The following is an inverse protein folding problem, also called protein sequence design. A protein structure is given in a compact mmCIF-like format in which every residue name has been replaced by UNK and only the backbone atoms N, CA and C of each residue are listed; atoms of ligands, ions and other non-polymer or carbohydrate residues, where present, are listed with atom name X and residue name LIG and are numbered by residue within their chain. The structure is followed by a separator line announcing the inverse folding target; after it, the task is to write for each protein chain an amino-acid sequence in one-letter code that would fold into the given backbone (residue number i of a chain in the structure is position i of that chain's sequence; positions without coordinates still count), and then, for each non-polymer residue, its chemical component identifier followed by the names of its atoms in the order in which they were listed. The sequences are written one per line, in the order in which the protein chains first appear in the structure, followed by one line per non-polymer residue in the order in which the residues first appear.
data_IF_351097450298
#
_entry.id   IF_351097450298
#
_cell.length_a   1.000
_cell.length_b   1.000
_cell.length_c   1.000
_cell.angle_alpha   90.00
_cell.angle_beta   90.00
_cell.angle_gamma   90.00
#
_symmetry.space_group_name_H-M   'P 1'
#
loop_
_entity.id
_entity.type
_entity.pdbx_description
1 polymer ?
#
# COMPACT_ATOMS: atom_id res chain seq x y z
N UNK A 1 22.23 11.99 13.23
CA UNK A 1 21.00 12.11 12.67
C UNK A 1 21.01 12.39 11.29
N UNK A 2 20.54 11.66 10.18
CA UNK A 2 20.19 12.04 8.93
C UNK A 2 19.26 11.75 8.34
N UNK A 3 18.25 12.90 7.50
CA UNK A 3 17.05 12.69 6.83
C UNK A 3 17.31 11.18 5.55
N UNK A 4 16.15 10.69 5.48
CA UNK A 4 16.96 9.29 4.40
C UNK A 4 15.30 9.99 3.60
N UNK A 5 15.87 10.09 2.24
CA UNK A 5 14.36 10.65 1.35
C UNK A 5 14.54 8.91 0.85
N UNK A 6 13.23 8.61 0.21
CA UNK A 6 12.75 7.64 -0.13
C UNK A 6 12.14 8.66 -1.67
N UNK A 7 12.96 7.97 -2.45
CA UNK A 7 12.71 8.01 -4.14
C UNK A 7 11.84 6.76 -4.52
N UNK A 8 10.76 6.69 -5.41
CA UNK A 8 10.72 5.88 -6.04
C UNK A 8 11.21 5.08 -7.25
N UNK A 9 11.54 3.52 -6.81
CA UNK A 9 12.23 2.48 -7.35
C UNK A 9 11.60 1.90 -8.95
N UNK A 10 10.59 1.86 -8.67
CA UNK A 10 9.37 1.73 -9.68
C UNK A 10 8.78 2.80 -10.44
N UNK A 11 8.21 2.92 -12.09
CA UNK A 11 7.38 3.86 -12.64
C UNK A 11 6.32 3.62 -11.75
N UNK A 12 5.61 4.62 -11.85
CA UNK A 12 4.28 4.93 -11.01
C UNK A 12 3.23 4.87 -12.15
N UNK A 13 2.43 3.88 -12.64
CA UNK A 13 1.55 4.21 -13.30
C UNK A 13 0.10 4.79 -13.26
N UNK A 14 -0.08 4.99 -14.28
CA UNK A 14 -1.56 5.84 -14.35
C UNK A 14 -2.27 5.59 -13.35
N UNK A 15 -2.61 4.41 -13.21
CA UNK A 15 -3.69 3.32 -12.33
C UNK A 15 -3.27 4.05 -10.75
N UNK A 16 -2.30 4.23 -10.72
CA UNK A 16 -1.73 4.20 -9.32
C UNK A 16 -1.59 5.82 -9.39
N UNK A 17 -2.02 6.99 -9.59
CA UNK A 17 -1.89 7.86 -9.84
C UNK A 17 -3.86 8.58 -9.58
N UNK A 18 -3.78 8.95 -8.23
CA UNK A 18 -5.09 9.80 -8.01
C UNK A 18 -5.03 11.31 -7.43
N UNK A 19 -6.16 12.09 -8.17
CA UNK A 19 -6.25 13.72 -7.85
C UNK A 19 -6.75 13.89 -6.72
N UNK A 20 -6.61 14.71 -5.80
CA UNK A 20 -6.72 15.33 -4.74
C UNK A 20 -6.88 16.67 -4.31
N UNK A 21 -7.91 17.31 -4.65
CA UNK A 21 -7.74 19.12 -4.28
C UNK A 21 -6.76 19.44 -5.54
N UNK A 22 -6.53 18.97 -6.86
CA UNK A 22 -5.47 19.67 -8.01
C UNK A 22 -4.29 18.98 -7.60
N UNK A 23 -3.99 17.46 -6.20
CA UNK A 23 -2.68 17.24 -6.28
C UNK A 23 -2.64 16.00 -6.81
N UNK A 24 -1.75 15.81 -7.42
CA UNK A 24 -1.43 14.38 -7.84
C UNK A 24 -0.71 13.77 -6.46
N UNK A 25 -1.57 12.42 -6.45
CA UNK A 25 -0.82 11.91 -5.12
C UNK A 25 -1.06 10.42 -5.50
N UNK A 26 -0.40 9.25 -5.11
CA UNK A 26 -0.44 8.02 -5.27
C UNK A 26 -1.97 7.47 -4.45
N UNK A 27 -2.27 6.33 -5.75
CA UNK A 27 -3.42 5.58 -4.69
C UNK A 27 -2.91 5.31 -3.64
N UNK A 28 -3.94 4.66 -2.55
CA UNK A 28 -3.96 3.70 -1.68
C UNK A 28 -3.31 2.75 -1.67
N UNK A 29 -3.39 1.70 -2.25
CA UNK A 29 -3.13 0.54 -2.90
C UNK A 29 -1.63 0.46 -3.16
N UNK A 30 -0.56 2.03 -4.08
CA UNK A 30 0.76 2.03 -4.26
C UNK A 30 1.06 2.55 -2.86
N UNK A 31 0.75 3.68 -1.93
CA UNK A 31 1.23 3.93 -1.09
C UNK A 31 1.22 2.71 0.14
N UNK A 32 0.41 1.72 0.42
CA UNK A 32 0.46 1.17 1.42
C UNK A 32 1.94 -0.08 0.77
N UNK A 33 2.06 -0.41 -0.31
CA UNK A 33 2.97 -1.38 -0.79
C UNK A 33 3.82 -0.84 -0.22
N UNK A 34 4.54 0.61 -1.03
CA UNK A 34 5.71 1.58 -0.91
C UNK A 34 5.54 1.80 0.75
N UNK A 35 4.71 1.82 1.79
CA UNK A 35 5.09 1.53 2.87
C UNK A 35 5.57 0.92 3.42
N UNK A 36 5.17 -0.67 2.88
CA UNK A 36 5.31 -2.09 3.40
C UNK A 36 7.09 -2.64 2.97
N UNK A 37 7.54 -2.28 1.64
CA UNK A 37 8.57 -2.16 0.95
C UNK A 37 9.89 -1.35 1.75
N UNK A 38 9.51 -0.40 2.24
CA UNK A 38 10.36 0.52 3.10
C UNK A 38 10.52 0.12 4.71
N UNK A 39 9.91 -0.56 4.52
CA UNK A 39 9.78 -1.40 6.49
C UNK A 39 9.05 -0.64 7.44
N UNK A 40 7.99 -0.66 7.02
CA UNK A 40 7.13 0.25 7.83
C UNK A 40 6.42 -0.53 8.58
N UNK A 41 6.52 -0.68 9.85
CA UNK A 41 5.61 -1.92 10.95
C UNK A 41 4.42 -2.59 10.64
N UNK A 42 4.20 -4.12 10.88
CA UNK A 42 3.21 -4.80 10.89
C UNK A 42 2.28 -3.76 11.04
N UNK A 43 2.18 -4.11 12.31
CA UNK A 43 0.85 -3.10 12.79
C UNK A 43 0.04 -1.68 11.56
N UNK A 44 1.07 -0.79 11.57
CA UNK A 44 0.81 0.09 10.65
C UNK A 44 0.30 -0.29 9.74
N UNK A 45 1.01 -0.87 8.43
CA UNK A 45 0.52 -1.62 7.21
C UNK A 45 -1.17 -2.57 7.44
N UNK A 46 -1.25 -3.49 8.79
CA UNK A 46 -2.51 -3.92 9.19
C UNK A 46 -3.50 -3.02 8.89
N UNK A 47 -3.38 -1.94 9.81
CA UNK A 47 -4.58 -0.75 10.28
C UNK A 47 -4.47 0.31 8.60
N UNK A 48 -3.72 -0.01 8.14
CA UNK A 48 -3.88 0.97 6.52
C UNK A 48 -4.24 0.22 5.73
N UNK A 49 -4.16 -0.85 5.78
CA UNK A 49 -5.04 -1.82 4.74
C UNK A 49 -6.85 -2.05 5.51
N UNK A 50 -6.95 -2.09 6.68
CA UNK A 50 -8.41 -1.74 7.13
C UNK A 50 -9.33 -0.84 6.65
N UNK A 51 -8.32 0.05 6.85
CA UNK A 51 -8.71 1.58 7.01
C UNK A 51 -9.09 1.74 5.32
N UNK A 52 -8.18 1.27 4.57
CA UNK A 52 -8.20 1.82 2.92
C UNK A 52 -9.66 0.86 2.58
N UNK A 53 -9.93 -0.52 2.96
CA UNK A 53 -11.44 -1.47 2.54
C UNK A 53 -12.36 -0.85 3.05
N UNK A 54 -12.25 -1.15 4.76
CA UNK A 54 -13.58 -0.15 4.81
C UNK A 54 -14.22 0.92 4.37
N UNK A 55 -13.14 2.27 4.52
CA UNK A 55 -13.30 3.24 3.34
C UNK A 55 -13.59 3.02 2.10
N UNK A 56 -13.56 1.87 1.37
CA UNK A 56 -13.34 1.66 0.09
C UNK A 56 -12.51 2.63 -0.59
N UNK A 57 -11.21 2.76 -0.24
CA UNK A 57 -10.33 3.41 -0.77
C UNK A 57 -9.27 2.49 -2.10
N UNK A 58 -9.58 1.09 -1.52
CA UNK A 58 -8.69 -0.12 -2.43
C UNK A 58 -9.58 -1.16 -1.91
N UNK A 59 -9.51 -2.14 -2.90
CA UNK A 59 -10.23 -3.86 -2.55
C UNK A 59 -9.13 -4.48 -2.14
N UNK A 60 -9.90 -5.46 -1.61
CA UNK A 60 -8.75 -6.31 -0.98
C UNK A 60 -8.46 -7.37 -2.32
N UNK A 61 -9.13 -7.64 -3.54
CA UNK A 61 -8.36 -8.03 -4.79
C UNK A 61 -6.99 -7.65 -5.38
N UNK A 62 -7.66 -5.97 -5.29
CA UNK A 62 -6.45 -5.11 -5.59
C UNK A 62 -5.06 -4.77 -4.87
N UNK A 63 -5.32 -4.79 -3.67
CA UNK A 63 -4.22 -5.23 -2.60
C UNK A 63 -3.86 -6.08 -2.72
N UNK A 64 -4.48 -7.49 -3.33
CA UNK A 64 -3.76 -8.90 -3.10
C UNK A 64 -3.10 -8.78 -4.51
N UNK A 65 -3.55 -8.73 -5.64
CA UNK A 65 -3.00 -8.47 -6.81
C UNK A 65 -1.59 -7.73 -7.06
N UNK A 66 -1.58 -6.66 -6.53
CA UNK A 66 -0.66 -5.06 -6.54
C UNK A 66 0.31 -6.06 -5.29
N UNK A 67 -0.13 -6.95 -4.66
CA UNK A 67 1.37 -6.76 -3.56
C UNK A 67 1.84 -8.34 -4.25
N UNK A 68 1.50 -9.31 -4.81
CA UNK A 68 2.49 -9.91 -6.37
C UNK A 68 3.52 -10.12 -6.87
N UNK A 69 2.69 -8.35 -7.69
CA UNK A 69 4.13 -8.22 -7.80
C UNK A 69 5.44 -7.33 -6.97
N UNK A 70 5.45 -7.57 -5.82
CA UNK A 70 6.46 -6.88 -4.71
C UNK A 70 6.86 -8.33 -4.41
N UNK A 71 8.18 -8.10 -3.75
CA UNK A 71 9.00 -9.05 -2.81
C UNK A 71 7.85 -9.69 -1.95
N UNK A 72 8.04 -11.44 -1.40
CA UNK A 72 7.32 -12.09 -1.06
C UNK A 72 7.32 -11.79 0.78
N UNK A 73 8.28 -11.21 1.16
CA UNK A 73 7.75 -10.67 2.51
C UNK A 73 6.39 -9.53 2.24
N UNK A 74 6.72 -8.56 1.12
CA UNK A 74 5.47 -7.39 1.48
C UNK A 74 3.94 -8.13 1.07
N UNK A 75 3.63 -9.52 -0.27
CA UNK A 75 3.05 -10.35 -0.40
C UNK A 75 2.30 -10.78 0.86
N UNK A 76 3.41 -11.62 1.54
CA UNK A 76 2.75 -12.32 2.98
C UNK A 76 2.31 -11.05 4.16
N UNK A 77 2.55 -9.98 4.32
CA UNK A 77 2.62 -8.99 5.07
C UNK A 77 0.45 -8.57 5.00
N UNK A 78 0.94 -8.36 3.37
CA UNK A 78 -0.57 -7.87 2.74
C UNK A 78 -1.84 -8.27 3.21
N UNK A 79 -1.39 -9.89 2.77
CA UNK A 79 -2.45 -11.24 2.71
C UNK A 79 -2.79 -11.45 4.36
N UNK A 80 -1.49 -11.21 5.16
CA UNK A 80 -1.54 -11.22 6.61
C UNK A 80 -3.04 -10.34 7.09
N UNK A 81 -2.62 -9.20 6.22
CA UNK A 81 -3.60 -7.76 6.87
C UNK A 81 -5.35 -8.48 6.38
N UNK A 82 -5.29 -8.65 4.98
CA UNK A 82 -6.40 -8.82 4.16
C UNK A 82 -6.98 -9.87 5.00
N UNK A 83 -6.83 -11.39 5.75
CA UNK A 83 -6.96 -11.99 6.48
C UNK A 83 -8.05 -10.91 7.78
N UNK A 84 -7.57 -10.07 8.63
CA UNK A 84 -7.91 -9.66 9.65
C UNK A 84 -8.80 -9.06 9.39
N UNK A 85 -9.19 -8.18 7.91
CA UNK A 85 -10.27 -7.38 7.56
C UNK A 85 -11.34 -8.57 7.34
N UNK A 86 -11.02 -9.72 6.86
CA UNK A 86 -12.70 -10.45 6.10
C UNK A 86 -13.46 -11.28 7.29
N UNK A 87 -13.11 -10.61 8.46
CA UNK A 87 -13.54 -10.84 10.13
C UNK A 87 -14.62 -10.34 10.49
#
# INVERSE_FOLDING_TARGET
WGVKIHTTERPIAPSERWEREGVAITSPTRSILDAAEKGAGPEQIELAVAQAVERGLASTEELRRAASDRSRRVAELIDGALRKVAV
#
